data_IF_954117387488
#
_entry.id   IF_954117387488
#
_cell.length_a   1.000
_cell.length_b   1.000
_cell.length_c   1.000
_cell.angle_alpha   90.00
_cell.angle_beta   90.00
_cell.angle_gamma   90.00
#
_symmetry.space_group_name_H-M   'P 1'
#
loop_
_entity.id
_entity.type
_entity.pdbx_description
1 polymer ?
#
# COMPACT_ATOMS: atom_id res chain seq x y z
N UNK A 1 -9.59 -0.87 -2.20
CA UNK A 1 -9.17 -0.43 -1.01
C UNK A 1 -7.86 -1.12 -0.13
N UNK A 2 -7.45 -0.06 0.54
CA UNK A 2 -6.10 -0.78 1.08
C UNK A 2 -6.29 -0.84 2.83
N UNK A 3 -6.10 -1.73 3.50
CA UNK A 3 -5.81 -1.53 5.07
C UNK A 3 -4.34 -0.31 5.30
N UNK A 4 -4.92 0.96 5.24
CA UNK A 4 -3.93 2.05 5.72
C UNK A 4 -3.48 1.68 6.94
N UNK A 5 -3.86 1.13 8.06
CA UNK A 5 -3.07 0.62 9.31
C UNK A 5 -1.94 -0.04 8.98
N UNK A 6 -2.20 -0.91 8.62
CA UNK A 6 -1.55 -2.00 8.07
C UNK A 6 -0.44 -1.57 7.28
N UNK A 7 -0.79 -1.01 6.56
CA UNK A 7 0.07 -0.35 5.53
C UNK A 7 1.19 0.68 6.08
N UNK A 8 0.66 1.54 7.44
CA UNK A 8 1.32 2.44 7.68
C UNK A 8 2.61 1.71 8.65
N UNK A 9 1.83 0.76 9.34
CA UNK A 9 3.01 -0.34 9.92
C UNK A 9 4.05 -0.52 9.29
N UNK A 10 3.99 -1.07 8.05
CA UNK A 10 5.27 -2.26 7.37
C UNK A 10 5.95 -1.08 6.47
N UNK A 11 5.28 0.06 6.23
CA UNK A 11 6.64 1.35 6.17
C UNK A 11 7.11 1.76 7.48
N UNK A 12 6.68 1.53 8.67
CA UNK A 12 7.40 2.14 9.69
C UNK A 12 8.54 1.54 9.70
N UNK A 13 8.22 0.03 10.08
CA UNK A 13 8.71 -1.10 9.95
C UNK A 13 10.17 -1.31 9.16
N UNK A 14 10.04 -0.40 7.82
CA UNK A 14 10.95 -1.03 6.86
C UNK A 14 12.07 -0.04 6.75
N UNK A 15 12.03 1.52 7.33
CA UNK A 15 13.04 2.46 7.54
C UNK A 15 12.84 2.76 6.87
N UNK A 16 11.88 3.06 5.76
CA UNK A 16 12.06 3.75 4.60
C UNK A 16 10.75 4.74 4.50
N UNK A 17 11.21 6.02 4.07
CA UNK A 17 9.98 7.27 4.30
C UNK A 17 9.25 7.02 2.56
N UNK A 18 8.03 7.78 3.12
CA UNK A 18 6.99 7.37 2.00
C UNK A 18 7.57 8.74 0.85
N UNK A 19 8.50 9.34 0.80
CA UNK A 19 9.18 9.88 -0.10
C UNK A 19 10.15 9.21 -0.92
N UNK A 20 10.52 8.39 -0.37
CA UNK A 20 11.89 7.17 -0.87
C UNK A 20 10.66 6.60 -1.74
N UNK A 21 9.48 5.63 -1.23
CA UNK A 21 8.59 4.91 -1.88
C UNK A 21 7.68 5.81 -3.31
N UNK A 22 7.21 7.00 -2.73
CA UNK A 22 6.77 7.67 -3.93
C UNK A 22 7.54 7.68 -5.32
N UNK A 23 9.45 8.35 -4.71
CA UNK A 23 9.91 8.31 -5.95
C UNK A 23 10.11 6.90 -6.66
N UNK A 24 10.27 5.88 -5.70
CA UNK A 24 10.52 4.51 -6.66
C UNK A 24 9.21 4.23 -7.46
N UNK A 25 7.99 4.84 -6.96
CA UNK A 25 7.54 4.34 -7.90
C UNK A 25 6.54 5.44 -8.79
N UNK A 26 7.83 5.99 -9.00
CA UNK A 26 7.56 7.53 -9.74
C UNK A 26 6.73 8.11 -9.84
N UNK A 27 6.14 8.78 -8.60
CA UNK A 27 4.83 9.82 -8.36
C UNK A 27 5.05 10.60 -7.59
N UNK A 28 4.86 11.81 -7.07
CA UNK A 28 5.24 12.49 -6.42
C UNK A 28 4.38 11.96 -4.83
N UNK A 29 5.36 12.45 -3.37
CA UNK A 29 4.90 12.32 -2.05
C UNK A 29 3.22 12.63 -1.90
N UNK A 30 2.63 13.76 -2.67
CA UNK A 30 1.44 14.05 -2.54
C UNK A 30 0.03 13.10 -2.96
N UNK A 31 0.58 12.27 -4.15
CA UNK A 31 -0.02 11.23 -5.08
C UNK A 31 0.00 10.05 -4.27
N UNK A 32 1.00 9.72 -3.58
CA UNK A 32 1.25 8.47 -2.60
C UNK A 32 0.91 8.69 -1.45
N UNK A 33 0.25 9.90 -0.91
CA UNK A 33 -0.23 10.10 0.30
C UNK A 33 -2.03 9.93 0.40
N UNK A 34 -2.70 9.96 -1.01
CA UNK A 34 -3.75 10.34 -1.70
C UNK A 34 -4.01 8.58 -2.03
N UNK A 35 -3.14 8.13 -2.52
CA UNK A 35 -3.41 6.40 -2.37
C UNK A 35 -3.14 5.70 -1.24
N UNK A 36 -2.32 6.23 -0.67
CA UNK A 36 -2.52 5.61 1.14
C UNK A 36 -3.00 5.48 1.77
N UNK A 37 -4.52 6.88 1.40
CA UNK A 37 -5.44 7.15 2.34
C UNK A 37 -6.64 6.53 1.43
N UNK A 38 -6.57 6.07 0.70
CA UNK A 38 -7.67 5.27 0.07
C UNK A 38 -8.41 6.09 -0.62
N UNK A 39 -7.44 7.89 -0.96
CA UNK A 39 -8.60 8.99 -1.98
C UNK A 39 -8.92 8.31 -3.28
N UNK A 40 -7.39 7.35 -3.61
CA UNK A 40 -7.14 6.82 -4.71
C UNK A 40 -6.28 5.65 -4.84
N UNK A 41 -6.53 4.68 -6.21
CA UNK A 41 -6.01 3.40 -5.72
C UNK A 41 -4.51 3.36 -6.86
N UNK A 42 -3.68 2.50 -5.63
CA UNK A 42 -2.63 2.10 -6.24
C UNK A 42 -3.13 1.01 -7.55
N UNK A 43 -1.87 1.06 -8.78
CA UNK A 43 -2.41 0.27 -10.11
C UNK A 43 -1.36 -1.03 -9.65
N UNK A 44 -1.65 -2.28 -10.23
CA UNK A 44 -0.81 -3.35 -9.64
C UNK A 44 0.77 -3.05 -9.91
N UNK A 45 1.09 -2.39 -10.73
CA UNK A 45 2.20 -2.22 -11.12
C UNK A 45 2.86 -1.63 -9.60
N UNK A 46 2.22 -0.49 -9.00
CA UNK A 46 2.90 0.22 -7.75
C UNK A 46 2.57 -0.56 -6.83
N UNK A 47 1.58 -1.59 -6.75
CA UNK A 47 1.21 -2.29 -5.37
C UNK A 47 2.65 -3.42 -5.37
N UNK A 48 3.58 -3.73 -6.98
CA UNK A 48 4.66 -4.59 -6.99
C UNK A 48 5.57 -3.83 -6.41
N UNK A 49 5.76 -2.84 -6.58
CA UNK A 49 7.13 -1.67 -6.20
C UNK A 49 6.73 -1.61 -5.29
N UNK A 50 6.03 -1.40 -4.48
CA UNK A 50 5.58 -1.27 -3.09
C UNK A 50 5.99 -2.73 -2.19
N UNK A 51 5.66 -3.55 -2.86
CA UNK A 51 5.64 -5.05 -2.00
C UNK A 51 7.22 -5.05 -1.83
N UNK A 52 7.79 -4.93 -2.98
CA UNK A 52 8.98 -5.47 -2.99
C UNK A 52 9.83 -4.25 -1.87
N UNK A 53 9.80 -3.25 -2.41
CA UNK A 53 10.45 -2.29 -1.24
C UNK A 53 10.31 -2.66 0.30
N UNK A 54 9.35 -2.97 0.43
CA UNK A 54 8.47 -3.20 1.74
C UNK A 54 8.70 -4.57 2.55
N UNK A 55 9.51 -5.79 1.42
CA UNK A 55 9.82 -6.68 1.36
C UNK A 55 8.34 -7.72 2.16
N UNK A 56 7.45 -7.42 1.48
CA UNK A 56 5.99 -8.15 1.67
C UNK A 56 6.27 -9.11 0.12
N UNK A 57 6.47 -10.09 0.68
CA UNK A 57 6.93 -11.72 -0.30
C UNK A 57 5.29 -12.53 -0.27
N UNK A 58 4.41 -12.51 0.77
CA UNK A 58 3.68 -13.38 1.75
C UNK A 58 2.69 -12.89 0.36
N UNK A 59 1.66 -14.00 -0.36
CA UNK A 59 0.53 -13.27 -0.92
C UNK A 59 -0.43 -13.14 0.12
N UNK A 60 -1.12 -13.68 1.52
CA UNK A 60 -1.71 -13.41 2.51
C UNK A 60 -1.31 -11.62 2.89
N UNK A 61 0.12 -11.45 2.98
CA UNK A 61 -0.18 -10.04 3.49
C UNK A 61 -0.22 -9.16 2.35
N UNK A 62 -0.29 -9.42 1.06
CA UNK A 62 -0.39 -8.44 -0.35
C UNK A 62 -1.68 -8.29 0.43
N UNK A 63 -2.64 -9.69 0.44
CA UNK A 63 -3.78 -9.79 0.44
C UNK A 63 -4.71 -8.97 1.34
N UNK A 64 -3.67 -8.78 2.09
CA UNK A 64 -4.16 -8.05 3.53
C UNK A 64 -4.19 -6.47 3.86
N UNK A 65 -3.38 -5.81 2.97
CA UNK A 65 -2.94 -4.74 2.63
C UNK A 65 -3.56 -3.80 1.45
N UNK A 66 -3.52 -4.54 0.44
CA UNK A 66 -4.25 -3.82 -0.79
C UNK A 66 -5.31 -4.81 -1.41
N UNK A 67 -5.55 -5.68 -0.81
CA UNK A 67 -6.96 -6.50 -1.02
C UNK A 67 -8.33 -6.54 -0.34
N UNK A 68 -7.89 -5.68 0.96
CA UNK A 68 -8.83 -5.73 2.05
C UNK A 68 -10.00 -5.07 1.60
N UNK A 69 -10.92 -6.53 1.42
CA UNK A 69 -12.28 -5.77 0.90
C UNK A 69 -13.28 -5.77 2.09
N UNK A 70 -13.90 -5.34 1.97
CA UNK A 70 -14.50 -4.94 3.15
C UNK A 70 -15.61 -5.82 2.78
N UNK A 71 -15.52 -6.70 2.81
CA UNK A 71 -16.21 -7.75 3.00
C UNK A 71 -17.29 -7.26 3.21
N UNK A 72 -16.60 -6.86 3.09
CA UNK A 72 -17.65 -7.41 3.75
C UNK A 72 -18.83 -7.30 3.68
N UNK A 73 -19.08 -6.75 3.37
CA UNK A 73 -19.67 -6.20 2.92
C UNK A 73 -20.23 -6.83 3.35
N UNK A 74 -20.12 -7.54 2.65
CA UNK A 74 -20.58 -7.29 2.77
C UNK A 74 -21.65 -7.99 3.12
N UNK A 75 -21.43 -7.85 2.70
CA UNK A 75 -22.47 -8.04 2.96
C UNK A 75 -23.13 -7.88 3.21
N UNK A 76 -22.93 -7.71 2.90
CA UNK A 76 -23.90 -8.03 2.82
C UNK A 76 -23.80 -8.28 3.05
#
# INVERSE_FOLDING_TARGET
MIDTQYLEEKIAASGKTKTHLASKMGMSIQSFRLKATNKYDFTTTQVDILCEELGITKLSEKERIFFAKKVDNTST
#
